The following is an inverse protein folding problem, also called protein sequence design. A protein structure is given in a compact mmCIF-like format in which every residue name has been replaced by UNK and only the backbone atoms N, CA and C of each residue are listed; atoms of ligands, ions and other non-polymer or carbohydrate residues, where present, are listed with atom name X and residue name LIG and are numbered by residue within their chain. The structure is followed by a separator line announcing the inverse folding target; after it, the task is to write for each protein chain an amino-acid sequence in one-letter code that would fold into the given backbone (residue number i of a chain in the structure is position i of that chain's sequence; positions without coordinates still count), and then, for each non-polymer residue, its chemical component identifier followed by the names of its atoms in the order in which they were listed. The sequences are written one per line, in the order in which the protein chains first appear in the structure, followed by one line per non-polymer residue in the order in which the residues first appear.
data_IF_275247056521
#
_entry.id   IF_275247056521
#
_cell.length_a   1.000
_cell.length_b   1.000
_cell.length_c   1.000
_cell.angle_alpha   90.00
_cell.angle_beta   90.00
_cell.angle_gamma   90.00
#
_symmetry.space_group_name_H-M   'P 1'
#
loop_
_entity.id
_entity.type
_entity.pdbx_description
1 polymer ?
#
# COMPACT_ATOMS: atom_id res chain seq x y z
N UNK A 1 21.95 48.43 -6.52
CA UNK A 1 21.92 48.04 -5.00
C UNK A 1 20.76 47.92 -4.20
N UNK A 2 20.40 46.59 -3.94
CA UNK A 2 20.00 46.18 -2.40
C UNK A 2 19.31 44.76 -3.16
N UNK A 3 19.77 43.27 -3.06
CA UNK A 3 19.12 42.24 -3.15
C UNK A 3 18.58 42.26 -1.62
N UNK A 4 17.26 41.75 -1.35
CA UNK A 4 16.96 41.24 0.02
C UNK A 4 17.17 39.96 0.48
N UNK A 5 17.96 39.53 0.77
CA UNK A 5 18.09 38.17 1.10
C UNK A 5 17.35 37.84 2.15
N UNK A 6 16.18 37.22 2.08
CA UNK A 6 15.52 37.12 3.62
C UNK A 6 16.13 36.09 4.00
N UNK A 7 16.94 36.22 5.30
CA UNK A 7 17.55 34.70 5.92
C UNK A 7 16.32 34.36 6.67
N UNK A 8 16.14 32.92 6.59
CA UNK A 8 15.30 31.69 6.82
C UNK A 8 15.73 31.94 8.37
N UNK A 9 14.77 31.90 9.36
CA UNK A 9 15.12 32.03 10.77
C UNK A 9 15.62 30.73 11.31
N UNK A 10 16.28 30.21 12.59
CA UNK A 10 16.68 28.96 12.67
C UNK A 10 15.82 28.05 13.11
N UNK A 11 14.73 28.47 13.11
CA UNK A 11 13.14 27.47 13.75
C UNK A 11 13.01 26.80 12.36
N UNK A 12 13.05 27.97 11.33
CA UNK A 12 12.03 27.45 9.70
C UNK A 12 13.43 26.65 9.06
N UNK A 13 14.91 26.81 9.32
CA UNK A 13 15.65 25.72 9.11
C UNK A 13 15.41 24.39 9.78
N UNK A 14 15.64 24.49 11.03
CA UNK A 14 15.43 23.19 11.90
C UNK A 14 13.94 22.52 11.40
N UNK A 15 12.82 22.88 10.76
CA UNK A 15 11.71 22.54 10.68
C UNK A 15 11.92 21.73 9.44
N UNK A 16 12.59 22.61 8.46
CA UNK A 16 12.91 22.12 6.95
C UNK A 16 13.99 21.12 7.19
N UNK A 17 14.95 21.06 7.74
CA UNK A 17 16.13 19.83 8.16
C UNK A 17 14.82 18.84 9.07
N UNK A 18 13.89 18.86 9.73
CA UNK A 18 13.22 17.81 10.19
C UNK A 18 12.34 17.28 9.09
N UNK A 19 11.85 17.95 8.30
CA UNK A 19 10.83 17.39 7.36
C UNK A 19 11.38 16.69 6.43
N UNK A 20 12.90 17.37 5.57
CA UNK A 20 13.70 16.72 4.94
C UNK A 20 14.11 15.45 5.45
N UNK A 21 14.87 15.10 6.55
CA UNK A 21 15.44 13.96 7.95
C UNK A 21 14.44 12.63 7.83
N UNK A 22 13.40 13.24 7.49
CA UNK A 22 12.50 11.94 7.91
C UNK A 22 12.78 11.23 6.64
N UNK A 23 13.79 10.18 6.66
CA UNK A 23 13.84 9.45 5.81
C UNK A 23 14.35 9.12 4.36
N UNK A 24 15.48 9.97 4.09
CA UNK A 24 15.79 9.67 2.85
C UNK A 24 16.98 8.46 2.60
N UNK A 25 16.15 7.17 2.01
CA UNK A 25 16.64 5.81 2.08
C UNK A 25 18.05 6.02 1.10
N UNK A 26 18.81 4.84 1.19
CA UNK A 26 19.48 4.93 0.16
C UNK A 26 19.09 5.08 -1.26
N UNK A 27 19.14 6.23 -2.42
CA UNK A 27 17.83 6.13 -3.64
C UNK A 27 19.04 7.11 -4.61
N UNK A 28 18.30 7.10 -5.92
CA UNK A 28 19.26 8.25 -6.91
C UNK A 28 17.82 9.39 -6.44
N UNK A 29 18.22 10.68 -5.81
CA UNK A 29 17.42 11.70 -5.48
C UNK A 29 17.82 13.16 -6.74
N UNK A 30 16.75 13.02 -7.37
CA UNK A 30 16.95 14.31 -8.68
C UNK A 30 16.71 15.42 -8.02
N UNK A 31 17.67 16.03 -7.83
CA UNK A 31 18.07 17.47 -7.61
C UNK A 31 17.18 18.29 -8.86
N UNK A 32 16.20 18.98 -8.47
CA UNK A 32 15.16 19.37 -9.36
C UNK A 32 15.33 21.26 -9.16
N UNK A 33 15.68 22.47 -9.51
CA UNK A 33 15.99 23.66 -9.45
C UNK A 33 14.77 23.91 -9.21
N UNK A 34 14.72 25.07 -8.21
CA UNK A 34 12.95 25.93 -8.20
C UNK A 34 12.08 26.42 -8.95
N UNK A 35 12.89 26.17 -10.53
CA UNK A 35 11.84 27.06 -11.46
C UNK A 35 11.45 25.91 -12.84
N UNK A 36 11.76 24.37 -12.19
CA UNK A 36 11.35 23.33 -13.21
C UNK A 36 9.68 23.33 -13.30
N UNK A 37 8.94 23.54 -14.51
CA UNK A 37 7.86 23.37 -14.26
C UNK A 37 6.98 21.70 -14.30
N UNK A 38 6.18 21.39 -13.30
CA UNK A 38 5.91 19.82 -13.11
C UNK A 38 5.59 18.67 -15.04
N UNK A 39 5.44 19.88 -15.66
CA UNK A 39 5.36 19.88 -16.97
C UNK A 39 7.26 19.55 -17.86
N UNK A 40 7.52 20.35 -17.27
CA UNK A 40 9.10 20.10 -18.28
C UNK A 40 9.68 18.66 -17.09
N UNK A 41 9.66 18.30 -15.88
CA UNK A 41 9.62 17.26 -14.89
C UNK A 41 9.12 15.91 -15.71
N UNK A 42 7.86 15.82 -15.88
CA UNK A 42 7.40 14.54 -16.52
C UNK A 42 8.10 14.26 -17.86
N UNK A 43 8.30 15.01 -18.75
CA UNK A 43 9.13 14.96 -20.36
C UNK A 43 10.34 14.81 -19.20
N UNK A 44 11.55 14.97 -18.86
CA UNK A 44 12.75 14.78 -18.37
C UNK A 44 12.49 13.21 -17.56
N UNK A 45 11.85 13.04 -16.75
CA UNK A 45 11.54 11.83 -16.18
C UNK A 45 11.29 11.15 -16.89
N UNK A 46 10.52 11.27 -17.91
CA UNK A 46 10.08 10.50 -19.11
C UNK A 46 10.72 10.32 -19.93
N UNK A 47 11.60 11.24 -20.64
CA UNK A 47 13.10 10.92 -21.13
C UNK A 47 13.96 10.25 -20.79
N UNK A 48 14.27 9.94 -19.43
CA UNK A 48 14.53 9.48 -18.70
C UNK A 48 14.36 7.63 -18.57
N UNK A 49 13.20 7.43 -17.96
CA UNK A 49 12.33 6.24 -18.19
C UNK A 49 12.87 5.64 -19.37
N UNK A 50 13.30 6.26 -20.42
CA UNK A 50 13.19 6.08 -22.02
C UNK A 50 14.47 5.61 -22.34
N UNK A 51 15.12 5.90 -21.93
CA UNK A 51 16.25 5.69 -21.76
C UNK A 51 17.07 4.63 -21.22
N UNK A 52 16.26 4.25 -20.21
CA UNK A 52 17.11 2.84 -18.99
C UNK A 52 16.02 1.82 -19.23
N UNK A 53 16.80 1.09 -20.67
CA UNK A 53 15.61 0.20 -20.29
C UNK A 53 16.29 -0.63 -19.17
N UNK A 54 15.19 -1.51 -18.58
CA UNK A 54 15.42 -2.21 -17.36
C UNK A 54 15.58 -3.64 -17.37
N UNK A 55 16.35 -4.04 -16.41
CA UNK A 55 17.45 -5.50 -16.54
C UNK A 55 16.40 -6.00 -15.47
N UNK A 56 16.52 -7.75 -15.37
CA UNK A 56 15.53 -8.66 -14.87
C UNK A 56 15.27 -8.23 -13.24
N UNK A 57 17.09 -7.67 -12.48
CA UNK A 57 16.85 -7.19 -11.30
C UNK A 57 16.11 -5.86 -11.01
N UNK A 58 15.76 -4.58 -12.04
CA UNK A 58 15.35 -4.13 -11.54
C UNK A 58 13.62 -4.43 -11.88
N UNK A 59 13.28 -5.04 -12.08
CA UNK A 59 12.11 -6.14 -12.43
C UNK A 59 12.04 -6.57 -11.28
N UNK A 60 12.27 -6.87 -10.33
CA UNK A 60 12.46 -8.02 -9.37
C UNK A 60 12.31 -7.15 -8.43
N UNK A 61 12.85 -5.68 -8.34
CA UNK A 61 13.23 -4.50 -7.17
C UNK A 61 11.54 -3.61 -7.11
N UNK A 62 11.25 -4.21 -8.56
CA UNK A 62 9.74 -3.32 -8.65
C UNK A 62 8.70 -3.89 -8.09
N UNK A 63 8.50 -5.33 -8.47
CA UNK A 63 7.72 -6.32 -7.71
C UNK A 63 7.62 -6.47 -6.14
N UNK A 64 9.14 -6.33 -5.77
CA UNK A 64 8.96 -6.53 -4.10
C UNK A 64 8.66 -5.65 -3.64
N UNK A 65 9.44 -3.79 -4.18
CA UNK A 65 8.35 -2.50 -3.63
C UNK A 65 6.72 -2.38 -3.53
N UNK A 66 6.20 -2.77 -4.62
CA UNK A 66 4.85 -2.77 -4.81
C UNK A 66 4.41 -3.98 -4.02
N UNK A 67 4.74 -5.14 -4.00
CA UNK A 67 4.49 -6.25 -2.94
C UNK A 67 4.30 -5.62 -1.11
N UNK A 68 5.75 -5.03 -1.04
CA UNK A 68 5.80 -4.25 0.17
C UNK A 68 4.86 -3.25 0.50
N UNK A 69 4.84 -1.90 -0.14
CA UNK A 69 3.74 -0.88 0.04
C UNK A 69 2.58 -1.77 -0.18
N UNK A 70 1.71 -2.37 -0.73
CA UNK A 70 0.75 -3.21 -0.24
C UNK A 70 0.20 -3.80 1.25
N UNK A 71 1.70 -4.84 1.42
CA UNK A 71 1.57 -5.65 2.77
C UNK A 71 1.54 -4.13 3.28
N UNK A 72 1.80 -3.31 3.53
CA UNK A 72 2.03 -1.91 4.72
C UNK A 72 0.32 -1.72 4.51
N UNK A 73 0.21 -1.08 3.51
CA UNK A 73 -1.43 -0.52 3.24
C UNK A 73 -2.61 -1.76 4.22
N UNK A 74 -2.33 -2.70 3.62
CA UNK A 74 -3.26 -3.60 4.11
C UNK A 74 -2.77 -3.65 5.41
N UNK A 75 -2.14 -3.52 6.29
CA UNK A 75 -1.85 -3.77 7.35
C UNK A 75 -2.42 -2.68 8.25
N UNK A 76 -1.98 -1.34 7.84
CA UNK A 76 -2.65 0.06 7.96
C UNK A 76 -4.06 -0.09 8.22
N UNK A 77 -5.01 -1.07 7.84
CA UNK A 77 -6.45 -1.13 7.75
C UNK A 77 -6.82 -2.08 9.03
N UNK A 78 -5.87 -2.67 9.44
CA UNK A 78 -6.39 -3.85 10.60
C UNK A 78 -6.93 -3.06 11.74
N UNK A 79 -5.48 -1.93 12.01
CA UNK A 79 -6.59 -1.55 13.95
C UNK A 79 -7.64 -0.56 12.95
N UNK A 80 -7.78 -0.49 12.06
CA UNK A 80 -9.22 0.19 11.73
C UNK A 80 -10.84 -0.67 12.05
N UNK A 81 -10.24 -1.99 11.63
CA UNK A 81 -11.25 -2.86 11.92
C UNK A 81 -11.11 -3.47 13.39
N UNK A 82 -10.53 -3.78 14.35
CA UNK A 82 -10.19 -4.07 15.26
C UNK A 82 -11.14 -2.93 16.15
N UNK A 83 -10.36 -1.09 16.24
CA UNK A 83 -11.28 -0.35 16.70
C UNK A 83 -12.79 -0.89 16.92
N UNK A 84 -13.65 -1.70 15.82
CA UNK A 84 -15.19 -1.73 15.79
C UNK A 84 -15.00 -3.47 15.76
N UNK A 85 -14.22 -4.46 15.84
CA UNK A 85 -14.62 -5.39 16.13
C UNK A 85 -13.02 -5.81 17.25
N UNK A 86 -12.93 -5.69 18.42
CA UNK A 86 -12.30 -6.33 19.18
C UNK A 86 -12.04 -7.52 18.94
N UNK A 87 -10.73 -8.55 18.29
CA UNK A 87 -10.60 -9.50 18.02
C UNK A 87 -9.09 -10.35 18.74
N UNK A 88 -8.78 -11.29 19.20
CA UNK A 88 -7.59 -11.58 19.21
C UNK A 88 -7.04 -11.71 18.12
N UNK A 89 -5.62 -11.35 17.69
CA UNK A 89 -5.05 -11.49 16.64
C UNK A 89 -3.48 -11.16 16.79
N UNK A 90 -2.12 -11.67 16.30
CA UNK A 90 -1.07 -12.43 16.27
C UNK A 90 -0.33 -12.06 15.08
N UNK A 91 0.53 -10.74 15.27
CA UNK A 91 1.56 -10.41 13.87
C UNK A 91 2.46 -11.33 14.03
N UNK A 92 2.39 -11.98 12.73
CA UNK A 92 3.11 -13.60 12.27
C UNK A 92 3.45 -13.92 10.96
N UNK A 93 4.15 -14.18 10.57
CA UNK A 93 4.57 -14.60 9.16
C UNK A 93 3.42 -15.36 8.50
N UNK A 94 2.47 -16.17 9.25
CA UNK A 94 1.35 -16.52 8.78
C UNK A 94 0.10 -15.71 8.66
N UNK A 95 0.04 -14.68 8.80
CA UNK A 95 -1.19 -13.57 8.87
C UNK A 95 -0.55 -12.53 8.14
N UNK A 96 1.14 -12.19 8.02
CA UNK A 96 1.47 -11.86 6.38
C UNK A 96 1.77 -12.52 5.21
N UNK A 97 1.96 -13.94 5.22
CA UNK A 97 1.23 -14.44 3.99
C UNK A 97 0.29 -14.34 3.59
N UNK A 98 -0.90 -14.66 4.29
CA UNK A 98 -2.26 -14.20 4.04
C UNK A 98 -2.59 -12.86 3.59
N UNK A 99 -1.96 -11.76 3.65
CA UNK A 99 -2.19 -10.40 3.85
C UNK A 99 -1.33 -10.18 2.15
N UNK A 100 -0.61 -11.16 2.12
CA UNK A 100 0.22 -10.82 0.55
C UNK A 100 -0.82 -11.70 -0.63
N UNK A 101 -1.40 -12.90 -0.13
CA UNK A 101 -2.32 -13.49 -1.35
C UNK A 101 -3.05 -12.33 -1.27
N UNK A 102 -3.98 -11.84 -0.08
CA UNK A 102 -5.37 -11.18 -0.29
C UNK A 102 -5.11 -9.92 -1.24
N UNK A 103 -3.81 -9.34 -1.39
CA UNK A 103 -3.09 -8.30 -1.91
C UNK A 103 -3.31 -8.57 -3.67
N UNK A 104 -2.42 -9.61 -3.56
CA UNK A 104 -2.82 -10.16 -4.81
C UNK A 104 -4.10 -10.48 -6.33
N UNK A 105 -4.91 -10.82 -5.10
CA UNK A 105 -6.06 -11.42 -5.83
C UNK A 105 -7.31 -10.09 -5.87
N UNK A 106 -6.70 -8.97 -5.21
CA UNK A 106 -7.97 -8.03 -5.01
C UNK A 106 -7.16 -6.87 -4.07
N UNK A 107 -8.38 -5.37 -4.80
CA UNK A 107 -8.29 -4.02 -4.73
C UNK A 107 -7.93 -4.03 -3.41
N UNK A 108 -7.25 -2.87 -3.19
CA UNK A 108 -8.03 -2.36 -1.23
C UNK A 108 -8.69 -2.30 -0.78
N UNK A 109 -10.17 -1.64 -1.10
CA UNK A 109 -11.61 -1.72 -0.81
C UNK A 109 -12.00 -2.87 -1.04
N UNK A 110 -11.73 -4.14 -1.73
CA UNK A 110 -12.41 -5.66 -1.90
C UNK A 110 -11.54 -5.58 -0.52
N UNK A 111 -9.96 -5.83 -0.27
CA UNK A 111 -9.71 -6.13 0.92
C UNK A 111 -9.87 -6.32 1.91
N UNK A 112 -10.19 -4.67 2.23
CA UNK A 112 -10.94 -3.96 3.43
C UNK A 112 -11.84 -4.44 3.87
N UNK A 113 -12.86 -4.57 2.63
CA UNK A 113 -14.51 -5.35 2.93
C UNK A 113 -13.95 -6.58 3.63
N UNK A 114 -12.95 -7.69 3.15
CA UNK A 114 -12.66 -8.71 3.57
C UNK A 114 -12.50 -9.01 5.21
N UNK A 115 -11.52 -8.42 5.39
CA UNK A 115 -10.85 -8.05 6.59
C UNK A 115 -12.25 -7.41 7.20
N UNK A 116 -12.69 -6.47 7.54
CA UNK A 116 -13.48 -6.07 8.31
C UNK A 116 -15.11 -7.18 8.10
N UNK A 117 -15.08 -7.80 7.17
CA UNK A 117 -16.41 -8.87 6.66
C UNK A 117 -15.36 -10.09 8.19
N UNK A 118 -14.74 -10.65 7.88
CA UNK A 118 -14.23 -11.43 8.98
C UNK A 118 -13.75 -11.46 10.41
N UNK A 119 -13.60 -9.98 10.42
CA UNK A 119 -13.42 -9.56 11.84
C UNK A 119 -14.57 -9.71 12.48
N UNK A 120 -15.84 -9.09 12.05
CA UNK A 120 -17.32 -8.92 12.43
C UNK A 120 -17.54 -10.20 12.69
N UNK A 121 -17.30 -11.45 11.83
CA UNK A 121 -17.86 -12.67 12.45
C UNK A 121 -17.09 -13.56 13.55
N UNK A 122 -15.85 -13.15 13.54
CA UNK A 122 -14.86 -13.46 14.59
C UNK A 122 -15.43 -13.12 15.66
N UNK A 123 -15.62 -12.01 15.47
CA UNK A 123 -16.35 -10.81 16.93
C UNK A 123 -17.48 -11.58 17.60
N UNK A 124 -18.48 -12.43 16.30
CA UNK A 124 -19.90 -12.49 16.65
C UNK A 124 -19.43 -13.93 17.45
N UNK A 125 -18.49 -14.84 16.82
CA UNK A 125 -18.40 -15.96 17.18
C UNK A 125 -17.95 -15.73 18.79
N UNK A 126 -16.42 -15.08 18.97
CA UNK A 126 -16.35 -15.14 20.42
C UNK A 126 -17.21 -14.37 21.49
N UNK A 127 -18.13 -13.48 21.13
CA UNK A 127 -19.15 -13.13 21.99
C UNK A 127 -19.88 -14.38 22.54
N UNK A 128 -19.97 -14.94 21.43
CA UNK A 128 -21.01 -16.35 22.37
C UNK A 128 -20.52 -17.02 22.97
N UNK A 129 -18.83 -17.56 23.08
CA UNK A 129 -17.94 -18.28 23.61
C UNK A 129 -17.91 -17.47 25.23
N UNK A 130 -17.63 -15.93 25.06
CA UNK A 130 -17.89 -15.17 26.48
C UNK A 130 -19.09 -14.89 27.15
N UNK A 131 -19.88 -15.02 26.80
CA UNK A 131 -21.44 -15.50 27.18
C UNK A 131 -21.21 -16.91 28.10
N UNK A 132 -20.32 -17.52 27.56
CA UNK A 132 -20.24 -18.89 28.08
C UNK A 132 -18.87 -19.21 29.33
N UNK A 133 -17.89 -18.15 29.08
CA UNK A 133 -16.97 -18.35 29.53
C UNK A 133 -16.01 -16.80 29.47
N UNK A 134 -14.71 -16.95 30.30
CA UNK A 134 -13.48 -15.81 29.89
C UNK A 134 -13.31 -16.34 28.14
N UNK A 135 -12.49 -15.30 27.71
CA UNK A 135 -11.74 -15.37 26.21
C UNK A 135 -10.65 -15.43 26.28
N UNK A 136 -10.10 -17.06 26.06
CA UNK A 136 -8.79 -17.17 25.99
C UNK A 136 -8.09 -16.62 24.69
N UNK A 137 -7.08 -15.99 25.06
CA UNK A 137 -6.44 -14.95 23.69
C UNK A 137 -5.68 -15.91 22.89
N UNK A 138 -4.79 -16.52 23.57
CA UNK A 138 -3.44 -17.73 22.97
C UNK A 138 -4.69 -19.05 22.54
N UNK A 139 -5.46 -19.19 22.70
CA UNK A 139 -6.48 -19.96 22.04
C UNK A 139 -6.87 -19.37 20.63
N UNK A 140 -6.81 -17.96 20.72
CA UNK A 140 -7.60 -17.33 19.32
C UNK A 140 -6.96 -16.89 18.34
N UNK A 141 -5.28 -16.45 19.11
CA UNK A 141 -4.98 -15.53 18.32
C UNK A 141 -4.15 -15.67 16.72
N UNK A 142 -5.08 -16.82 16.00
CA UNK A 142 -4.73 -17.48 14.91
C UNK A 142 -5.65 -17.19 14.30
N UNK A 143 -7.05 -17.26 14.50
CA UNK A 143 -8.40 -17.89 14.27
C UNK A 143 -8.63 -16.85 12.98
N UNK A 144 -8.28 -15.47 13.26
CA UNK A 144 -8.20 -14.31 12.27
C UNK A 144 -8.26 -14.45 11.25
N UNK A 145 -6.39 -14.88 11.34
CA UNK A 145 -5.54 -15.11 10.22
C UNK A 145 -5.95 -16.22 9.50
N UNK A 146 -6.53 -17.32 9.74
CA UNK A 146 -7.13 -18.54 8.97
C UNK A 146 -8.35 -18.03 8.80
N UNK A 147 -9.78 -17.56 8.97
CA UNK A 147 -10.56 -16.52 8.54
C UNK A 147 -10.53 -15.92 7.37
N UNK A 148 -9.15 -15.55 7.11
CA UNK A 148 -8.75 -14.67 5.94
C UNK A 148 -8.71 -15.46 4.89
N UNK A 149 -7.44 -16.28 5.46
CA UNK A 149 -6.97 -17.62 4.19
C UNK A 149 -8.04 -18.08 3.75
N UNK A 150 -9.33 -18.63 4.75
CA UNK A 150 -10.45 -19.75 4.03
C UNK A 150 -11.20 -18.92 3.57
N UNK A 151 -11.43 -17.95 3.08
CA UNK A 151 -12.25 -16.46 2.44
C UNK A 151 -11.71 -16.41 1.30
N UNK A 152 -10.62 -16.08 1.51
CA UNK A 152 -9.80 -15.68 0.22
C UNK A 152 -10.08 -16.99 -0.97
N UNK A 153 -9.60 -18.13 -0.32
CA UNK A 153 -9.45 -19.59 -1.03
C UNK A 153 -10.74 -19.71 -1.53
N UNK A 154 -12.05 -19.26 -0.87
CA UNK A 154 -13.48 -19.63 -1.20
C UNK A 154 -13.71 -19.08 -2.61
N UNK A 155 -13.21 -17.15 -2.45
CA UNK A 155 -13.26 -16.49 -3.63
C UNK A 155 -13.09 -16.67 -4.36
N UNK A 156 -11.55 -17.26 -4.40
CA UNK A 156 -10.33 -17.49 -5.92
C UNK A 156 -11.32 -18.42 -6.23
N UNK A 157 -11.51 -19.85 -5.75
CA UNK A 157 -12.06 -21.08 -6.33
C UNK A 157 -13.38 -21.06 -7.03
N UNK A 158 -14.38 -19.62 -6.57
CA UNK A 158 -15.67 -19.66 -6.71
C UNK A 158 -15.63 -18.20 -7.68
N UNK A 159 -14.42 -17.82 -8.59
CA UNK A 159 -14.51 -16.40 -9.13
C UNK A 159 -15.28 -15.60 -8.44
N UNK A 160 -15.21 -15.02 -7.57
CA UNK A 160 -15.83 -14.12 -7.22
C UNK A 160 -14.84 -13.18 -6.20
N UNK A 161 -15.66 -11.99 -6.21
CA UNK A 161 -15.26 -10.92 -5.23
C UNK A 161 -15.72 -10.71 -3.90
N UNK A 162 -15.00 -10.01 -3.18
CA UNK A 162 -15.67 -9.63 -1.55
C UNK A 162 -17.03 -8.78 -1.60
N UNK A 163 -18.63 -9.35 -1.11
CA UNK A 163 -19.62 -8.59 -1.55
C UNK A 163 -19.30 -7.19 -0.59
N UNK A 164 -20.02 -6.20 -1.44
CA UNK A 164 -19.53 -4.49 -1.00
C UNK A 164 -18.42 -4.31 -0.43
N UNK A 165 -17.67 -3.70 -1.59
CA UNK A 165 -16.56 -3.71 -1.51
C UNK A 165 -16.46 -1.96 -0.69
N UNK A 166 -15.65 -1.55 0.57
CA UNK A 166 -15.41 -0.92 1.40
C UNK A 166 -14.64 0.00 1.32
N UNK A 167 -15.04 1.28 1.09
CA UNK A 167 -14.41 2.67 1.25
C UNK A 167 -13.27 2.57 2.07
N UNK A 168 -11.81 3.02 1.38
CA UNK A 168 -11.45 3.38 2.32
C UNK A 168 -11.33 4.23 3.50
N UNK A 169 -10.54 4.74 4.84
CA UNK A 169 -10.61 5.55 5.67
C UNK A 169 -10.51 6.96 5.29
N UNK A 170 -10.98 7.69 5.94
CA UNK A 170 -11.93 9.39 5.54
C UNK A 170 -10.05 10.09 5.03
N UNK A 171 -9.59 9.52 6.38
CA UNK A 171 -8.24 9.99 6.18
C UNK A 171 -6.89 9.31 5.57
N UNK A 172 -7.61 8.39 4.39
CA UNK A 172 -6.67 7.60 3.67
C UNK A 172 -5.50 8.25 2.81
N UNK A 173 -4.25 8.66 2.82
CA UNK A 173 -3.58 9.52 1.92
C UNK A 173 -2.15 8.32 1.31
N UNK A 174 -2.47 8.34 0.19
CA UNK A 174 -1.81 7.53 -0.64
C UNK A 174 -0.12 8.69 -0.48
N UNK A 175 1.27 7.23 -0.19
CA UNK A 175 2.53 8.14 -0.66
C UNK A 175 2.50 8.80 -2.11
N UNK A 176 3.55 9.89 -2.32
CA UNK A 176 4.09 10.81 -2.87
C UNK A 176 4.63 9.81 -4.30
N UNK A 177 4.92 8.40 -3.77
CA UNK A 177 5.20 7.28 -4.80
C UNK A 177 4.27 6.67 -5.60
N UNK A 178 3.68 6.53 -4.85
CA UNK A 178 1.83 5.69 -5.37
C UNK A 178 1.22 6.71 -6.31
N UNK A 179 1.24 7.85 -5.81
CA UNK A 179 0.84 9.05 -6.64
C UNK A 179 1.30 9.52 -7.90
N UNK A 180 2.55 9.68 -8.06
CA UNK A 180 3.55 9.80 -9.46
C UNK A 180 3.32 8.73 -10.32
N UNK A 181 3.43 6.93 -9.78
CA UNK A 181 3.08 5.96 -10.47
C UNK A 181 1.72 5.93 -10.94
N UNK A 182 0.54 6.62 -10.41
CA UNK A 182 -0.49 6.57 -10.88
C UNK A 182 -0.12 7.63 -11.84
N UNK A 183 -0.23 8.42 -11.71
CA UNK A 183 0.07 10.13 -12.34
C UNK A 183 0.58 10.24 -14.21
N UNK A 184 2.05 9.34 -13.97
CA UNK A 184 2.70 8.59 -14.91
C UNK A 184 2.67 7.28 -15.35
N UNK A 185 1.95 6.46 -15.22
CA UNK A 185 2.42 4.73 -15.74
C UNK A 185 0.54 4.61 -16.27
N UNK A 186 -0.49 4.99 -14.72
CA UNK A 186 -1.85 4.61 -15.15
C UNK A 186 -2.83 5.42 -15.98
N UNK A 187 -3.82 4.97 -16.40
CA UNK A 187 -4.72 5.78 -17.44
C UNK A 187 -5.51 6.53 -16.39
N UNK A 188 -6.14 7.39 -16.94
CA UNK A 188 -7.13 7.97 -15.81
C UNK A 188 -8.11 7.63 -15.25
N UNK A 189 -8.46 5.99 -15.41
CA UNK A 189 -9.67 5.57 -15.40
C UNK A 189 -9.05 4.33 -14.11
N UNK A 190 -7.88 4.12 -14.08
CA UNK A 190 -7.83 3.30 -12.56
C UNK A 190 -6.36 4.57 -12.04
N UNK A 191 -6.76 3.81 -10.48
CA UNK A 191 -5.79 4.34 -9.47
C UNK A 191 -5.44 3.67 -8.62
N UNK A 192 -3.86 3.44 -8.00
CA UNK A 192 -3.31 2.59 -7.16
C UNK A 192 -4.64 1.91 -6.37
N UNK A 193 -5.44 2.46 -5.71
CA UNK A 193 -6.24 1.74 -5.07
C UNK A 193 -7.31 0.48 -5.64
N UNK A 194 -7.56 0.98 -6.62
CA UNK A 194 -8.72 0.13 -7.16
C UNK A 194 -8.09 -1.08 -8.40
N UNK A 195 -6.67 -1.55 -8.09
CA UNK A 195 -5.71 -2.36 -8.55
C UNK A 195 -5.09 -3.16 -7.59
N UNK A 196 -4.94 -4.47 -7.61
CA UNK A 196 -4.78 -5.56 -7.26
C UNK A 196 -3.12 -5.35 -7.76
N UNK A 197 -2.11 -6.56 -6.43
CA UNK A 197 -0.92 -6.13 -6.59
C UNK A 197 -0.05 -6.28 -8.04
N UNK A 198 -0.90 -7.33 -8.55
CA UNK A 198 -0.49 -7.82 -9.86
C UNK A 198 -0.88 -7.12 -11.44
N UNK A 199 -1.88 -6.15 -10.88
CA UNK A 199 -2.18 -5.56 -11.63
C UNK A 199 -1.33 -3.68 -11.90
N UNK A 200 -0.99 -3.54 -10.75
CA UNK A 200 -0.22 -2.56 -10.75
C UNK A 200 1.41 -2.91 -10.87
N UNK A 201 1.91 -3.99 -10.57
CA UNK A 201 2.97 -4.42 -11.48
C UNK A 201 3.33 -4.56 -12.94
N UNK A 202 2.10 -5.42 -13.49
CA UNK A 202 2.08 -5.38 -15.04
C UNK A 202 1.72 -3.85 -15.63
N UNK A 203 0.96 -3.34 -14.85
CA UNK A 203 0.97 -1.86 -15.72
C UNK A 203 1.78 -1.29 -15.66
N UNK A 204 2.52 -0.93 -14.68
CA UNK A 204 3.39 -0.38 -14.50
C UNK A 204 5.16 -0.64 -15.76
N UNK A 205 5.00 -1.94 -15.57
CA UNK A 205 5.94 -2.95 -16.68
C UNK A 205 5.58 -3.03 -17.95
N UNK A 206 4.38 -2.59 -18.26
CA UNK A 206 3.84 -2.50 -19.47
C UNK A 206 4.36 -1.12 -20.33
N UNK A 207 4.55 -0.22 -19.12
CA UNK A 207 5.40 1.17 -19.70
C UNK A 207 6.39 1.52 -19.75
N UNK A 208 7.33 0.71 -19.79
CA UNK A 208 8.82 0.98 -19.51
C UNK A 208 9.18 0.11 -20.64
N UNK A 209 10.55 0.59 -21.28
CA UNK A 209 11.13 -0.44 -21.92
C UNK A 209 12.14 -1.47 -21.76
N UNK A 210 11.90 -2.96 -21.52
CA UNK A 210 12.74 -4.01 -21.40
C UNK A 210 13.95 -4.33 -21.90
N UNK A 211 14.84 -4.39 -21.30
CA UNK A 211 16.41 -4.70 -22.26
C UNK A 211 15.90 -6.14 -22.99
N UNK A 212 15.44 -5.95 -24.20
CA UNK A 212 15.41 -7.48 -24.59
C UNK A 212 17.15 -8.19 -24.63
N UNK A 213 17.50 -8.82 -24.66
CA UNK A 213 18.87 -9.85 -24.32
C UNK A 213 19.20 -9.77 -25.88
#
# INVERSE_FOLDING_TARGET
MQENSSTLSNEQYDSLVRILQVRVQNGIYLAIGEDVSNYELKIFVGGFIDMFKLNMVDIQQIENFVKNIRLQEIYYLIPEVFSKFPVPYEKNLNLETNLIQLSEYFDLEHSYSLLFYQAKLLAGDLFIEKIKDEIDHEKHKNKYSNKIASYIKYLVDSNKKPNYPKKLPDNWQFSQIEQFISLSFFDNQHNWAGMNTKEIISTWLSKVAIKSE
#
